data_IF_550592690306
#
_entry.id   IF_550592690306
#
_cell.length_a   1.000
_cell.length_b   1.000
_cell.length_c   1.000
_cell.angle_alpha   90.00
_cell.angle_beta   90.00
_cell.angle_gamma   90.00
#
_symmetry.space_group_name_H-M   'P 1'
#
loop_
_entity.id
_entity.type
_entity.pdbx_description
1 polymer ?
#
# COMPACT_ATOMS: atom_id res chain seq x y z
N UNK A 1 -1.35 -11.18 -12.76
CA UNK A 1 -0.83 -10.44 -11.91
C UNK A 1 0.53 -11.55 -11.75
N UNK A 2 1.62 -10.52 -12.74
CA UNK A 2 2.74 -10.61 -12.74
C UNK A 2 3.54 -9.94 -11.39
N UNK A 3 4.54 -10.87 -10.91
CA UNK A 3 5.22 -10.43 -10.12
C UNK A 3 5.29 -9.22 -9.13
N UNK A 4 4.94 -8.97 -7.93
CA UNK A 4 5.34 -7.95 -7.06
C UNK A 4 6.35 -8.46 -6.42
N UNK A 5 6.85 -7.71 -6.09
CA UNK A 5 8.42 -7.49 -5.38
C UNK A 5 8.85 -7.99 -4.29
N UNK A 6 9.67 -9.67 -4.35
CA UNK A 6 10.52 -10.38 -3.39
C UNK A 6 10.34 -11.41 -2.75
N UNK A 7 10.35 -12.50 -2.80
CA UNK A 7 10.76 -13.20 -1.76
C UNK A 7 11.13 -13.07 -0.33
N UNK A 8 10.70 -13.03 0.51
CA UNK A 8 10.43 -12.46 1.91
C UNK A 8 11.07 -10.86 2.36
N UNK A 9 10.11 -10.41 2.14
CA UNK A 9 10.45 -9.09 2.20
C UNK A 9 9.72 -8.80 4.23
N UNK A 10 10.63 -8.64 4.87
CA UNK A 10 10.34 -8.93 6.34
C UNK A 10 9.36 -7.60 6.57
N UNK A 11 9.68 -5.96 5.97
CA UNK A 11 8.27 -5.32 6.06
C UNK A 11 7.09 -5.53 5.73
N UNK A 12 6.71 -6.08 4.58
CA UNK A 12 5.25 -6.35 4.38
C UNK A 12 4.83 -7.25 4.51
N UNK A 13 6.07 -8.30 5.39
CA UNK A 13 5.16 -9.34 6.56
C UNK A 13 5.02 -8.38 8.19
N UNK A 14 5.64 -7.25 8.44
CA UNK A 14 5.39 -6.62 9.40
C UNK A 14 4.15 -5.75 9.54
N UNK A 15 3.60 -5.54 7.87
CA UNK A 15 2.13 -4.33 7.97
C UNK A 15 1.22 -5.50 7.62
N UNK A 16 1.53 -7.01 7.70
CA UNK A 16 0.16 -7.90 7.72
C UNK A 16 0.14 -8.08 8.74
N UNK A 17 1.49 -8.46 9.76
CA UNK A 17 1.23 -9.04 10.89
C UNK A 17 1.00 -10.44 10.79
N UNK A 18 -0.48 -10.50 12.27
CA UNK A 18 -0.96 -11.59 12.23
C UNK A 18 -1.83 -12.29 10.69
N UNK A 19 -1.51 -11.70 9.75
CA UNK A 19 -2.43 -12.10 8.17
C UNK A 19 -0.80 -12.43 6.85
N UNK A 20 0.42 -12.43 8.13
CA UNK A 20 1.51 -12.58 6.98
C UNK A 20 1.63 -12.92 6.21
N UNK A 21 0.53 -14.72 5.99
CA UNK A 21 0.53 -15.42 5.88
C UNK A 21 -0.04 -15.00 3.82
N UNK A 22 -0.67 -14.23 3.99
CA UNK A 22 -1.71 -13.32 3.14
C UNK A 22 -0.65 -12.44 1.84
N UNK A 23 0.63 -12.33 2.43
CA UNK A 23 1.57 -11.46 1.32
C UNK A 23 1.94 -12.60 0.38
N UNK A 24 1.81 -14.15 0.72
CA UNK A 24 2.10 -15.14 -0.74
C UNK A 24 1.23 -15.56 -1.75
N UNK A 25 1.56 -15.24 -3.06
CA UNK A 25 0.06 -15.55 -3.69
C UNK A 25 -0.52 -17.45 -3.40
N UNK A 26 0.43 -18.18 -3.13
CA UNK A 26 -0.27 -19.56 -2.99
C UNK A 26 -1.48 -19.08 -1.70
N UNK A 27 -1.22 -19.26 -0.68
CA UNK A 27 -2.37 -18.59 0.44
C UNK A 27 -3.40 -17.34 0.12
N UNK A 28 -2.72 -15.95 -0.70
CA UNK A 28 -3.98 -15.64 -1.81
C UNK A 28 -4.81 -16.06 -2.45
N UNK A 29 -4.47 -17.10 -2.88
CA UNK A 29 -5.20 -17.87 -4.23
C UNK A 29 -6.22 -18.58 -3.67
N UNK A 30 -5.87 -19.05 -2.52
CA UNK A 30 -7.01 -20.05 -1.33
C UNK A 30 -7.90 -18.82 -0.30
N UNK A 31 -7.57 -18.23 -0.25
CA UNK A 31 -8.28 -17.18 0.40
C UNK A 31 -10.10 -16.82 0.28
N UNK A 32 -10.80 -16.66 0.98
CA UNK A 32 -12.03 -16.14 0.41
C UNK A 32 -11.71 -14.28 -0.08
N UNK A 33 -12.74 -13.62 -0.33
CA UNK A 33 -12.82 -11.94 -0.83
C UNK A 33 -12.97 -11.41 0.22
N UNK A 34 -13.52 -11.95 1.74
CA UNK A 34 -13.74 -11.19 2.96
C UNK A 34 -12.45 -11.33 3.32
N UNK A 35 -11.99 -12.37 3.63
CA UNK A 35 -10.71 -12.81 4.18
C UNK A 35 -9.38 -11.94 3.78
N UNK A 36 -9.27 -11.61 2.72
CA UNK A 36 -8.35 -10.51 1.92
C UNK A 36 -8.61 -9.17 2.42
N UNK A 37 -9.75 -9.15 2.03
CA UNK A 37 -10.21 -7.58 1.82
C UNK A 37 -9.69 -7.28 3.61
N UNK A 38 -10.52 -8.10 4.39
CA UNK A 38 -9.85 -7.61 5.89
C UNK A 38 -8.67 -7.43 6.03
N UNK A 39 -7.88 -8.61 5.54
CA UNK A 39 -6.13 -8.39 5.85
C UNK A 39 -5.33 -7.48 5.52
N UNK A 40 -6.00 -7.05 3.93
CA UNK A 40 -5.19 -5.94 3.07
C UNK A 40 -5.41 -4.56 3.78
N UNK A 41 -6.94 -4.59 4.15
CA UNK A 41 -7.30 -3.78 4.85
C UNK A 41 -6.41 -2.88 6.09
N UNK A 42 -6.72 -3.85 7.30
CA UNK A 42 -5.21 -3.70 8.55
C UNK A 42 -4.05 -3.89 7.62
N UNK A 43 -3.64 -4.13 6.97
CA UNK A 43 -2.11 -3.77 6.10
C UNK A 43 -1.96 -2.35 6.21
N UNK A 44 -2.67 -2.27 4.92
CA UNK A 44 -2.91 -0.58 4.30
C UNK A 44 -3.30 0.29 5.61
N UNK A 45 -3.55 0.27 6.67
CA UNK A 45 -3.96 0.90 7.49
C UNK A 45 -2.54 0.86 8.49
N UNK A 46 -1.59 0.00 8.99
CA UNK A 46 -0.47 -0.43 9.66
C UNK A 46 0.09 0.10 8.81
N UNK A 47 0.53 0.11 7.50
CA UNK A 47 1.12 0.67 6.47
C UNK A 47 1.36 2.27 6.01
N UNK A 48 0.41 2.92 6.58
CA UNK A 48 0.40 4.20 6.51
C UNK A 48 0.66 5.10 7.96
N UNK A 49 0.76 4.10 8.98
CA UNK A 49 1.22 4.27 10.05
C UNK A 49 2.52 4.31 10.20
N UNK A 50 3.07 3.02 9.84
CA UNK A 50 4.82 2.75 9.81
C UNK A 50 5.31 4.14 9.15
N UNK A 51 4.68 4.38 7.96
CA UNK A 51 5.43 5.43 7.27
C UNK A 51 5.27 7.20 7.89
N UNK A 52 4.34 7.34 8.72
CA UNK A 52 4.14 8.41 9.39
C UNK A 52 5.30 8.62 10.34
N UNK A 53 5.56 7.16 11.01
CA UNK A 53 6.68 7.12 12.02
C UNK A 53 8.07 6.67 11.45
N UNK A 54 8.35 6.43 9.99
CA UNK A 54 9.49 6.36 9.34
C UNK A 54 10.27 7.41 9.15
N UNK A 55 11.78 7.79 9.74
CA UNK A 55 12.22 8.73 9.74
C UNK A 55 13.48 8.53 8.05
N UNK A 56 12.51 8.76 6.87
CA UNK A 56 13.11 9.04 6.15
C UNK A 56 14.16 10.12 5.93
N UNK A 57 14.71 10.62 6.52
CA UNK A 57 15.75 11.25 6.75
C UNK A 57 17.43 11.25 6.74
N UNK A 58 16.82 9.93 7.86
CA UNK A 58 18.20 9.45 8.58
C UNK A 58 17.98 7.27 8.50
N UNK A 59 16.72 7.25 8.10
CA UNK A 59 17.52 5.66 7.57
C UNK A 59 18.44 5.42 5.98
N UNK A 60 18.64 4.04 6.17
CA UNK A 60 19.69 4.27 5.19
C UNK A 60 18.80 3.64 3.68
N UNK A 61 19.38 3.59 2.60
CA UNK A 61 18.27 3.14 1.18
C UNK A 61 17.37 2.03 1.10
N UNK A 62 18.41 0.98 1.82
CA UNK A 62 17.86 0.05 1.65
C UNK A 62 16.40 -0.38 2.50
N UNK A 63 16.61 0.15 3.98
CA UNK A 63 14.97 0.42 4.43
C UNK A 63 14.00 1.06 4.31
N UNK A 64 14.59 2.69 3.31
CA UNK A 64 14.00 3.51 2.52
C UNK A 64 13.05 2.72 1.44
N UNK A 65 13.88 1.46 0.70
CA UNK A 65 13.21 0.72 -0.57
C UNK A 65 12.66 -0.66 -0.30
N UNK A 66 12.98 -1.04 0.75
CA UNK A 66 12.11 -2.19 1.67
C UNK A 66 10.72 -1.15 2.19
N UNK A 67 10.53 -0.73 2.37
CA UNK A 67 9.34 0.63 3.54
C UNK A 67 8.46 0.91 2.02
N UNK A 68 8.84 1.54 1.08
CA UNK A 68 8.71 2.24 -0.27
C UNK A 68 7.97 0.95 -1.14
N UNK A 69 8.90 -0.24 -1.47
CA UNK A 69 7.94 -1.28 -2.02
C UNK A 69 7.10 -2.09 -1.13
N UNK A 70 7.01 -2.13 0.33
CA UNK A 70 6.16 -2.99 0.87
C UNK A 70 4.42 -2.15 0.99
N UNK A 71 4.71 -0.88 0.96
CA UNK A 71 3.51 0.07 0.87
C UNK A 71 3.03 -0.02 -0.16
N UNK A 72 3.91 0.31 -1.68
CA UNK A 72 3.34 -0.30 -3.53
C UNK A 72 2.59 -1.63 -2.98
N UNK A 73 3.22 -2.69 -2.77
CA UNK A 73 2.78 -3.86 -2.54
C UNK A 73 1.29 -3.84 -1.44
N UNK A 74 1.55 -3.63 -0.27
CA UNK A 74 0.02 -3.20 0.27
C UNK A 74 -1.05 -2.24 -0.63
N UNK A 75 -0.60 -1.59 -0.94
CA UNK A 75 -1.75 -0.72 -1.51
C UNK A 75 -2.35 -1.58 -2.79
N UNK A 76 -1.41 -2.14 -3.59
CA UNK A 76 -1.63 -2.55 -4.88
C UNK A 76 -2.60 -4.08 -4.42
N UNK A 77 -1.99 -4.72 -3.38
CA UNK A 77 -3.41 -5.90 -3.14
C UNK A 77 -4.43 -4.95 -2.44
N UNK A 78 -4.54 -4.45 -1.56
CA UNK A 78 -5.83 -3.35 -1.25
C UNK A 78 -6.75 -3.40 -2.36
N UNK A 79 -6.17 -2.69 -3.02
CA UNK A 79 -6.72 -2.53 -4.64
C UNK A 79 -7.40 -3.61 -5.05
N UNK A 80 -6.64 -4.77 -5.41
CA UNK A 80 -7.06 -6.06 -5.82
C UNK A 80 -8.13 -6.68 -4.69
N UNK A 81 -8.10 -6.63 -3.84
CA UNK A 81 -9.02 -7.61 -2.80
C UNK A 81 -10.27 -6.87 -3.08
N UNK A 82 -10.53 -5.32 -2.60
CA UNK A 82 -11.45 -4.46 -3.10
C UNK A 82 -12.03 -4.39 -4.35
N UNK A 83 -11.43 -4.32 -5.46
CA UNK A 83 -11.98 -4.34 -6.80
C UNK A 83 -12.64 -5.91 -7.27
N UNK A 84 -12.84 -7.01 -6.47
CA UNK A 84 -13.25 -7.91 -6.46
C UNK A 84 -14.36 -8.55 -5.60
N UNK A 85 -14.65 -7.10 -5.05
CA UNK A 85 -15.49 -7.54 -3.26
C UNK A 85 -17.02 -6.92 -3.71
N UNK A 86 -18.02 -7.38 -3.17
CA UNK A 86 -19.56 -6.71 -2.68
C UNK A 86 -19.61 -5.76 -1.86
N UNK A 87 -18.43 -5.89 -1.10
CA UNK A 87 -18.66 -5.35 0.68
C UNK A 87 -18.75 -3.32 -0.01
N UNK A 88 -19.69 -2.61 0.23
CA UNK A 88 -19.45 -1.16 0.19
C UNK A 88 -18.68 -0.61 0.27
N UNK A 89 -17.97 -0.74 1.41
CA UNK A 89 -16.69 -0.53 2.34
C UNK A 89 -15.48 -0.28 1.50
N UNK A 90 -15.61 -1.67 0.96
CA UNK A 90 -14.07 -2.21 -0.51
C UNK A 90 -14.68 -1.30 -1.23
N UNK A 91 -15.73 -1.48 -2.00
CA UNK A 91 -16.27 -0.82 -3.29
C UNK A 91 -15.73 0.32 -3.08
N UNK A 92 -15.94 1.27 -2.24
CA UNK A 92 -15.80 2.90 -2.06
C UNK A 92 -14.04 2.79 -1.94
N UNK A 93 -13.70 1.97 -1.26
CA UNK A 93 -12.14 2.25 -1.30
C UNK A 93 -11.48 2.28 -2.59
N UNK A 94 -11.89 1.08 -3.02
CA UNK A 94 -11.23 0.96 -4.13
C UNK A 94 -11.15 2.02 -5.30
N UNK A 95 -12.65 2.49 -5.31
CA UNK A 95 -12.76 3.98 -6.01
C UNK A 95 -11.99 4.56 -5.83
N UNK A 96 -11.79 5.34 -4.26
CA UNK A 96 -11.41 6.21 -3.45
C UNK A 96 -9.84 6.17 -4.02
N UNK A 97 -9.22 5.02 -3.81
CA UNK A 97 -7.93 4.51 -4.13
C UNK A 97 -7.39 4.95 -5.52
N UNK A 98 -8.40 4.54 -6.27
CA UNK A 98 -8.21 5.11 -7.58
C UNK A 98 -7.93 6.03 -8.07
N UNK A 99 -8.97 7.25 -7.56
CA UNK A 99 -9.16 8.70 -7.68
C UNK A 99 -7.82 9.46 -7.13
N UNK A 100 -7.89 8.84 -5.75
CA UNK A 100 -6.36 9.15 -4.89
C UNK A 100 -5.04 9.20 -5.76
N UNK A 101 -4.49 7.88 -6.43
CA UNK A 101 -3.46 8.16 -7.34
C UNK A 101 -3.67 9.25 -8.13
N UNK A 102 -4.63 8.97 -9.33
CA UNK A 102 -5.00 9.52 -9.87
C UNK A 102 -4.92 11.40 -9.81
N UNK A 103 -5.41 11.88 -9.01
CA UNK A 103 -4.76 13.13 -8.35
C UNK A 103 -3.63 12.93 -8.41
N UNK A 104 -2.47 12.62 -7.56
CA UNK A 104 -1.66 13.17 -6.80
C UNK A 104 -0.52 12.32 -8.21
N UNK A 105 -1.13 11.90 -9.12
CA UNK A 105 -0.31 11.22 -10.17
C UNK A 105 1.67 11.93 -10.50
N UNK A 106 1.51 12.95 -10.69
CA UNK A 106 2.86 13.51 -11.13
C UNK A 106 3.44 14.13 -9.35
N UNK A 107 2.97 14.00 -8.44
CA UNK A 107 3.39 13.80 -7.18
C UNK A 107 4.33 13.18 -6.51
N UNK A 108 3.43 11.69 -7.06
CA UNK A 108 3.94 10.00 -6.95
C UNK A 108 5.05 9.88 -8.40
N UNK A 109 5.42 10.41 -9.52
CA UNK A 109 5.98 10.64 -10.01
C UNK A 109 7.45 11.20 -9.97
N UNK A 110 7.05 12.75 -9.18
CA UNK A 110 8.04 13.01 -8.78
C UNK A 110 8.96 12.61 -7.28
N UNK A 111 8.31 11.35 -6.95
CA UNK A 111 9.22 10.58 -6.35
C UNK A 111 9.38 9.08 -6.80
N UNK A 112 9.37 9.08 -8.18
CA UNK A 112 9.84 7.64 -8.44
C UNK A 112 8.22 6.42 -8.58
N UNK A 113 7.46 7.01 -8.09
CA UNK A 113 6.40 6.41 -7.88
C UNK A 113 4.98 6.48 -9.31
N UNK A 114 5.07 5.29 -10.12
CA UNK A 114 4.21 5.51 -11.34
C UNK A 114 3.10 4.70 -10.95
N UNK A 115 1.61 5.47 -11.31
CA UNK A 115 0.20 5.23 -11.19
C UNK A 115 0.21 4.31 -12.86
N UNK A 116 -0.72 3.47 -12.72
CA UNK A 116 -1.45 3.26 -14.06
C UNK A 116 -2.88 3.86 -14.44
N UNK A 117 -3.48 3.54 -15.34
CA UNK A 117 -4.84 3.74 -15.68
C UNK A 117 -5.97 3.37 -15.06
N UNK A 118 -5.66 2.16 -14.24
CA UNK A 118 -6.37 1.45 -12.91
C UNK A 118 -5.66 1.89 -11.56
N UNK A 119 -5.27 2.83 -11.17
CA UNK A 119 -4.73 3.02 -10.33
C UNK A 119 -3.78 2.46 -9.43
N UNK A 120 -3.11 1.52 -10.41
CA UNK A 120 -2.26 0.93 -9.37
C UNK A 120 -0.65 1.64 -9.19
N UNK A 121 -0.17 1.11 -8.40
CA UNK A 121 1.74 1.75 -8.03
C UNK A 121 2.42 0.86 -8.55
N UNK A 122 3.58 1.69 -9.00
CA UNK A 122 4.77 0.75 -9.85
C UNK A 122 6.25 1.58 -9.05
N UNK A 123 7.18 1.34 -8.61
CA UNK A 123 8.34 2.19 -8.32
C UNK A 123 9.51 1.72 -9.71
N UNK A 124 9.71 3.51 -9.83
CA UNK A 124 10.58 3.54 -10.74
C UNK A 124 12.26 2.67 -10.81
N UNK A 125 12.86 1.76 -11.82
CA UNK A 125 14.20 1.82 -11.61
C UNK A 125 14.92 2.48 -10.94
N UNK A 126 15.05 3.88 -11.68
CA UNK A 126 15.71 5.00 -11.34
C UNK A 126 15.46 5.49 -9.88
N UNK A 127 14.10 5.61 -9.27
CA UNK A 127 13.81 5.52 -7.79
C UNK A 127 14.80 4.49 -7.00
N UNK A 128 14.75 3.42 -7.26
CA UNK A 128 15.59 2.28 -6.77
C UNK A 128 17.29 2.56 -7.02
N UNK A 129 17.46 3.08 -7.54
CA UNK A 129 18.99 3.32 -7.84
C UNK A 129 19.17 5.19 -7.08
N UNK A 130 18.29 5.48 -6.94
CA UNK A 130 18.62 7.24 -6.98
C UNK A 130 17.83 7.39 -5.43
N UNK A 131 17.64 6.48 -4.43
CA UNK A 131 16.57 6.80 -3.30
C UNK A 131 17.26 7.67 -2.86
N UNK A 132 15.94 8.87 -2.30
CA UNK A 132 16.48 10.09 -1.55
C UNK A 132 15.16 9.93 -0.42
N UNK A 133 15.97 10.30 1.14
CA UNK A 133 15.33 10.21 1.92
C UNK A 133 14.06 11.47 1.87
N UNK A 134 14.97 12.28 1.98
CA UNK A 134 13.94 13.73 1.95
C UNK A 134 13.08 13.71 0.56
N UNK A 135 13.23 13.44 -0.35
CA UNK A 135 11.89 13.12 -1.89
C UNK A 135 11.13 12.10 -1.87
N UNK A 136 11.29 10.88 -0.99
CA UNK A 136 10.38 10.22 -0.44
C UNK A 136 8.96 11.08 0.84
N UNK A 137 10.09 11.39 1.85
CA UNK A 137 9.25 11.44 2.79
C UNK A 137 8.33 13.10 2.07
N UNK A 138 8.99 14.23 1.32
CA UNK A 138 8.00 14.97 1.07
C UNK A 138 6.48 15.17 0.75
N UNK A 139 6.17 13.43 0.31
CA UNK A 139 4.95 13.07 -0.28
C UNK A 139 4.25 11.84 0.94
N UNK A 140 5.11 10.81 1.60
CA UNK A 140 4.82 10.16 2.06
C UNK A 140 5.17 9.89 3.41
N UNK A 141 4.91 11.11 4.55
CA UNK A 141 5.12 11.64 5.66
C UNK A 141 3.41 11.93 6.26
N UNK A 142 3.06 11.96 7.12
CA UNK A 142 1.98 12.29 7.61
C UNK A 142 0.96 13.70 7.40
N UNK A 143 2.05 14.70 7.21
CA UNK A 143 1.43 15.95 6.64
C UNK A 143 0.66 16.47 5.24
N UNK A 144 1.32 15.26 4.57
CA UNK A 144 1.00 15.25 3.35
C UNK A 144 -0.17 15.39 2.90
N UNK A 145 -1.00 15.90 2.02
CA UNK A 145 -2.70 15.59 1.81
C UNK A 145 -2.73 14.19 1.40
N UNK A 146 -1.32 13.59 0.39
CA UNK A 146 -2.09 12.24 -0.02
C UNK A 146 -2.13 10.85 0.96
N UNK A 147 -0.82 11.14 2.11
CA UNK A 147 -0.70 10.01 3.24
C UNK A 147 -2.12 10.71 3.97
N UNK A 148 -2.59 12.01 4.63
CA UNK A 148 -3.82 12.20 5.28
C UNK A 148 -4.90 11.80 5.18
N UNK A 149 -5.53 11.73 3.45
CA UNK A 149 -6.89 11.13 2.50
C UNK A 149 -6.65 9.82 2.35
N UNK A 150 -5.24 8.73 2.33
CA UNK A 150 -4.95 7.48 2.58
C UNK A 150 -5.18 6.98 3.79
N UNK A 151 -5.16 7.80 4.85
CA UNK A 151 -4.92 7.39 5.95
C UNK A 151 -6.61 7.23 6.49
N UNK A 152 -7.42 8.04 5.64
CA UNK A 152 -8.88 8.07 6.36
C UNK A 152 -9.19 6.71 5.25
N UNK A 153 -9.15 6.81 3.93
CA UNK A 153 -9.43 5.57 3.65
C UNK A 153 -9.01 4.19 4.24
N UNK A 154 -7.82 3.95 4.24
CA UNK A 154 -7.55 2.55 5.21
C UNK A 154 -7.87 2.56 6.39
N UNK A 155 -7.78 3.68 7.19
CA UNK A 155 -8.93 3.53 8.61
C UNK A 155 -10.39 2.75 8.39
N UNK A 156 -10.81 3.57 7.28
CA UNK A 156 -12.69 3.56 6.94
C UNK A 156 -12.85 2.05 6.94
N UNK A 157 -11.95 1.71 5.54
CA UNK A 157 -11.84 -0.30 5.35
C UNK A 157 -11.87 -0.75 6.64
N UNK A 158 -10.78 0.02 6.97
CA UNK A 158 -10.55 -1.47 8.21
C UNK A 158 -11.34 -1.64 9.46
N UNK A 159 -12.02 -0.33 9.81
CA UNK A 159 -12.97 -0.77 10.65
C UNK A 159 -14.64 -0.84 10.87
N UNK A 160 -14.64 -1.52 9.07
CA UNK A 160 -15.97 -2.02 8.69
C UNK A 160 -16.01 -3.44 7.26
N UNK A 161 -14.78 -3.89 7.80
CA UNK A 161 -14.78 -4.82 6.92
C UNK A 161 -14.88 -6.21 7.69
N UNK A 162 -15.75 -7.16 7.75
CA UNK A 162 -15.78 -7.91 9.09
C UNK A 162 -15.06 -9.69 8.09
N UNK A 163 -13.92 -10.01 8.92
CA UNK A 163 -13.46 -11.19 8.43
C UNK A 163 -14.08 -12.30 8.35
N UNK A 164 -15.00 -12.63 9.21
CA UNK A 164 -15.81 -13.66 8.86
C UNK A 164 -17.38 -13.85 8.41
N UNK A 165 -17.75 -12.52 7.40
CA UNK A 165 -19.28 -12.39 6.51
C UNK A 165 -18.53 -13.10 5.52
#
# INVERSE_FOLDING_TARGET
MSGFSVANNITLRSYYATYRAFTTKSTRSSATTNQLNYADAQALRRAVRKLDDFDFETADKDDISSHVRAFIDTYNYTMDSAKSSTNSYATSTYKNLKNLASKYSKDLENIGIKENSSGYLTLSSSAVENISGSRFKSLLNKDSKFMKQLTTYAKRMANNIDYYA
#
